data_IF_776408325369
#
_entry.id   IF_776408325369
#
_cell.length_a   1.000
_cell.length_b   1.000
_cell.length_c   1.000
_cell.angle_alpha   90.00
_cell.angle_beta   90.00
_cell.angle_gamma   90.00
#
_symmetry.space_group_name_H-M   'P 1'
#
loop_
_entity.id
_entity.type
_entity.pdbx_description
1 polymer ?
#
# COMPACT_ATOMS: atom_id res chain seq x y z
N UNK A 1 -30.54 -18.43 -37.96
CA UNK A 1 -29.11 -18.76 -37.32
C UNK A 1 -28.31 -17.25 -36.61
N UNK A 2 -28.88 -16.45 -35.34
CA UNK A 2 -28.71 -15.17 -35.52
C UNK A 2 -27.58 -15.02 -34.14
N UNK A 3 -26.61 -14.67 -34.77
CA UNK A 3 -25.45 -14.20 -34.06
C UNK A 3 -25.94 -13.20 -33.19
N UNK A 4 -25.88 -13.53 -31.91
CA UNK A 4 -26.38 -12.06 -31.35
C UNK A 4 -24.60 -11.79 -30.96
N UNK A 5 -24.40 -10.49 -31.30
CA UNK A 5 -23.57 -9.25 -30.40
C UNK A 5 -23.77 -9.09 -29.66
N UNK A 6 -23.35 -9.87 -27.95
CA UNK A 6 -23.07 -8.94 -27.29
C UNK A 6 -22.34 -7.75 -27.34
N UNK A 7 -22.73 -6.40 -27.71
CA UNK A 7 -22.30 -5.09 -27.37
C UNK A 7 -22.26 -4.64 -25.90
N UNK A 8 -21.33 -5.18 -25.31
CA UNK A 8 -20.36 -4.69 -24.45
C UNK A 8 -20.50 -2.83 -24.41
N UNK A 9 -20.76 -2.33 -23.39
CA UNK A 9 -20.69 -0.83 -23.35
C UNK A 9 -19.34 -0.61 -23.12
N UNK A 10 -18.92 0.48 -23.59
CA UNK A 10 -17.47 1.01 -24.24
C UNK A 10 -17.15 1.44 -22.45
N UNK A 11 -17.30 0.68 -21.67
CA UNK A 11 -16.93 1.10 -20.10
C UNK A 11 -15.58 0.96 -19.88
N UNK A 12 -14.88 2.39 -20.21
CA UNK A 12 -12.98 1.61 -19.82
C UNK A 12 -12.81 1.30 -18.74
N UNK A 13 -13.12 0.30 -18.03
CA UNK A 13 -12.76 -0.28 -16.91
C UNK A 13 -11.25 -0.92 -16.91
N UNK A 14 -10.53 -0.54 -15.77
CA UNK A 14 -9.21 -0.70 -15.87
C UNK A 14 -8.46 -1.39 -14.51
N UNK A 15 -7.86 -1.79 -14.49
CA UNK A 15 -6.85 -2.61 -12.89
C UNK A 15 -6.20 -0.95 -12.42
N UNK A 16 -6.10 -0.79 -11.05
CA UNK A 16 -5.71 0.33 -10.35
C UNK A 16 -4.54 -0.78 -9.58
N UNK A 17 -3.23 -0.38 -9.55
CA UNK A 17 -2.29 -0.98 -8.77
C UNK A 17 -2.24 0.36 -7.50
N UNK A 18 -2.05 -0.11 -5.92
CA UNK A 18 -1.56 0.74 -5.18
C UNK A 18 -1.08 -0.08 -4.42
N UNK A 19 0.37 0.67 -4.29
CA UNK A 19 1.63 0.19 -3.59
C UNK A 19 1.14 1.52 -2.33
N UNK A 20 1.97 1.08 -1.00
CA UNK A 20 1.68 1.63 0.50
C UNK A 20 2.77 1.18 1.51
N UNK A 21 3.36 1.90 2.31
CA UNK A 21 4.68 1.84 2.91
C UNK A 21 4.43 2.51 3.93
N UNK A 22 4.37 1.59 5.17
CA UNK A 22 3.55 1.50 6.24
C UNK A 22 5.06 1.53 7.16
N UNK A 23 4.88 2.42 8.54
CA UNK A 23 5.92 2.08 9.75
C UNK A 23 5.28 1.09 10.83
N UNK A 24 5.59 -0.08 11.14
CA UNK A 24 5.60 -0.87 11.73
C UNK A 24 5.26 -0.71 13.23
N UNK A 25 5.77 0.38 13.99
CA UNK A 25 5.55 0.67 15.25
C UNK A 25 4.33 1.84 15.18
N UNK A 26 4.21 3.13 14.16
CA UNK A 26 2.91 3.69 14.22
C UNK A 26 1.56 3.68 13.89
N UNK A 27 1.96 2.56 12.65
CA UNK A 27 1.35 2.09 11.68
C UNK A 27 0.88 3.14 10.82
N UNK A 28 1.69 4.78 11.09
CA UNK A 28 1.82 5.57 9.95
C UNK A 28 2.25 5.20 8.38
N UNK A 29 1.20 5.82 7.53
CA UNK A 29 1.52 5.08 5.95
C UNK A 29 2.41 6.32 5.47
N UNK A 30 3.44 6.16 5.71
CA UNK A 30 4.60 6.81 4.99
C UNK A 30 4.59 7.44 3.65
N UNK A 31 3.83 6.67 2.73
CA UNK A 31 3.61 6.74 1.29
C UNK A 31 2.68 5.80 0.66
N UNK A 32 2.27 6.51 -0.27
CA UNK A 32 1.25 5.45 -1.51
C UNK A 32 1.58 5.70 -2.31
N UNK A 33 1.29 5.03 -3.83
CA UNK A 33 1.28 5.76 -5.20
C UNK A 33 -0.16 4.89 -5.42
N UNK A 34 -0.60 5.18 -6.56
CA UNK A 34 -1.99 4.54 -8.03
C UNK A 34 -1.10 4.69 -9.02
N UNK A 35 -1.36 3.27 -9.96
CA UNK A 35 -0.62 3.06 -10.90
C UNK A 35 -1.69 2.52 -11.54
N UNK A 36 -2.02 2.57 -13.20
CA UNK A 36 -2.91 1.86 -13.93
C UNK A 36 -1.60 0.40 -14.47
N UNK A 37 -0.57 0.60 -14.46
CA UNK A 37 0.36 -0.30 -14.88
C UNK A 37 0.90 -0.81 -13.55
N UNK A 38 1.42 -2.19 -13.32
CA UNK A 38 2.42 -2.67 -12.56
C UNK A 38 3.91 -3.00 -12.65
N UNK A 39 4.52 -1.40 -13.35
CA UNK A 39 5.91 -1.47 -13.50
C UNK A 39 6.44 -0.97 -12.27
N UNK A 40 7.55 -1.28 -11.66
CA UNK A 40 8.55 -0.80 -10.76
C UNK A 40 8.47 0.48 -10.33
N UNK A 41 8.82 1.43 -11.18
CA UNK A 41 8.71 2.96 -11.12
C UNK A 41 7.92 3.24 -10.21
N UNK A 42 6.74 3.03 -9.80
CA UNK A 42 5.75 3.74 -9.21
C UNK A 42 6.01 3.62 -7.40
N UNK A 43 6.35 2.18 -7.62
CA UNK A 43 7.02 1.37 -5.96
C UNK A 43 8.31 2.04 -5.70
N UNK A 44 9.27 2.64 -6.72
CA UNK A 44 10.50 3.58 -6.16
C UNK A 44 10.32 4.49 -5.90
N UNK A 45 8.75 5.37 -6.60
CA UNK A 45 8.85 6.42 -6.59
C UNK A 45 8.04 6.72 -4.78
N UNK A 46 7.38 5.47 -4.46
CA UNK A 46 6.77 5.36 -2.95
C UNK A 46 8.16 5.44 -1.97
N UNK A 47 9.25 4.31 -2.55
CA UNK A 47 10.01 4.40 -1.72
C UNK A 47 11.06 5.74 -1.32
N UNK A 48 11.22 6.32 -2.30
CA UNK A 48 11.72 7.75 -2.37
C UNK A 48 11.46 8.73 -1.46
N UNK A 49 9.61 8.04 -1.15
CA UNK A 49 9.14 9.14 -0.75
C UNK A 49 9.11 9.12 1.02
N UNK A 50 9.39 7.82 1.22
CA UNK A 50 8.96 7.65 2.47
C UNK A 50 10.25 7.55 3.34
N UNK A 51 12.13 7.40 2.53
CA UNK A 51 12.78 7.37 2.54
C UNK A 51 13.20 8.72 3.25
N UNK A 52 12.66 9.56 2.43
CA UNK A 52 12.74 10.81 2.98
C UNK A 52 12.05 11.42 3.94
N UNK A 53 11.17 10.48 4.67
CA UNK A 53 10.37 10.85 6.01
C UNK A 53 11.20 10.34 7.41
N UNK A 54 11.37 9.05 7.30
CA UNK A 54 12.50 8.78 8.24
C UNK A 54 13.49 7.13 7.71
N UNK A 55 14.62 6.71 7.90
CA UNK A 55 14.94 5.77 7.35
C UNK A 55 15.42 4.63 8.39
N UNK A 56 14.69 3.57 7.65
CA UNK A 56 14.51 2.31 8.41
C UNK A 56 15.76 1.83 8.94
N UNK A 57 15.74 1.22 10.17
CA UNK A 57 17.15 -0.63 9.71
C UNK A 57 16.60 -1.46 9.28
N UNK A 58 15.32 -2.10 8.90
CA UNK A 58 15.43 -2.84 7.95
C UNK A 58 13.92 -2.62 7.07
N UNK A 59 13.64 -3.23 6.18
CA UNK A 59 12.66 -2.37 5.09
C UNK A 59 12.40 -4.29 4.93
N UNK A 60 10.91 -4.30 5.09
CA UNK A 60 10.42 -5.89 4.43
C UNK A 60 9.23 -5.31 3.57
N UNK A 61 9.52 -7.05 3.00
CA UNK A 61 9.05 -6.46 1.01
C UNK A 61 8.20 -7.72 0.83
N UNK A 62 7.68 -7.90 0.15
CA UNK A 62 7.47 -9.24 -0.41
C UNK A 62 8.24 -9.55 -1.64
N UNK A 63 8.27 -10.88 -2.30
CA UNK A 63 8.85 -11.73 -3.61
C UNK A 63 8.64 -10.97 -4.72
N UNK A 64 7.62 -10.14 -4.61
CA UNK A 64 7.30 -9.40 -6.10
C UNK A 64 8.25 -8.57 -6.79
N UNK A 65 8.49 -9.03 -8.15
CA UNK A 65 8.93 -8.68 -9.52
C UNK A 65 9.28 -7.23 -9.16
N UNK A 66 8.03 -6.02 -9.05
CA UNK A 66 8.63 -4.46 -8.48
C UNK A 66 9.36 -4.60 -7.46
N UNK A 67 9.28 -5.73 -6.50
CA UNK A 67 10.43 -5.44 -5.13
C UNK A 67 11.78 -6.04 -5.15
N UNK A 68 12.36 -6.84 -5.99
CA UNK A 68 13.31 -7.45 -6.39
C UNK A 68 14.21 -7.14 -7.04
N UNK A 69 13.98 -5.65 -7.94
CA UNK A 69 14.12 -5.53 -9.22
C UNK A 69 15.62 -4.57 -8.53
N UNK A 70 16.83 -4.62 -9.54
CA UNK A 70 17.68 -3.55 -8.73
C UNK A 70 17.47 -1.78 -8.47
N UNK A 71 15.93 -1.72 -9.21
CA UNK A 71 15.90 0.15 -8.90
C UNK A 71 15.64 0.14 -7.69
N UNK A 72 14.59 -0.74 -7.19
CA UNK A 72 14.07 -0.81 -5.75
C UNK A 72 14.98 -1.21 -4.81
N UNK A 73 15.67 -2.39 -4.85
CA UNK A 73 17.03 -3.15 -3.72
C UNK A 73 17.97 -2.00 -3.82
N UNK A 74 18.44 -1.64 -4.93
CA UNK A 74 19.55 -0.80 -5.07
C UNK A 74 19.48 0.53 -3.96
N UNK A 75 18.43 1.38 -4.55
CA UNK A 75 18.28 2.28 -3.52
C UNK A 75 17.90 2.32 -1.90
N UNK A 76 17.40 0.56 -1.61
CA UNK A 76 17.50 1.06 -0.16
C UNK A 76 19.19 0.19 0.40
N UNK A 77 19.86 -0.01 -0.45
CA UNK A 77 21.57 -0.34 -0.20
C UNK A 77 22.00 1.05 0.08
N UNK A 78 21.70 1.72 -0.96
CA UNK A 78 22.26 3.02 -1.34
C UNK A 78 22.07 4.29 0.13
N UNK A 79 21.09 3.69 0.60
CA UNK A 79 20.36 4.19 2.33
C UNK A 79 21.15 3.72 3.38
N UNK A 80 21.75 1.96 3.16
CA UNK A 80 22.42 1.44 4.18
C UNK A 80 20.77 0.91 5.43
N UNK A 81 19.88 0.61 4.61
CA UNK A 81 18.88 0.02 5.11
C UNK A 81 19.03 -1.64 4.34
N UNK A 82 18.56 -2.63 5.44
CA UNK A 82 18.57 -4.16 5.32
C UNK A 82 17.51 -4.30 4.90
N UNK A 83 17.39 -5.20 3.75
CA UNK A 83 16.33 -5.91 2.97
C UNK A 83 15.69 -6.78 3.87
N UNK A 84 14.79 -7.52 4.50
CA UNK A 84 13.80 -8.98 4.32
C UNK A 84 12.94 -9.02 3.53
N UNK A 85 13.07 -9.96 2.92
CA UNK A 85 12.24 -10.23 2.09
C UNK A 85 11.42 -11.79 2.42
N UNK A 86 10.25 -12.09 2.45
CA UNK A 86 9.64 -12.51 3.35
C UNK A 86 9.66 -14.55 2.62
N UNK A 87 10.70 -15.45 3.05
CA UNK A 87 10.31 -16.71 2.91
C UNK A 87 9.71 -17.41 3.45
N UNK A 88 9.08 -18.41 2.76
CA UNK A 88 8.01 -19.16 3.21
C UNK A 88 8.25 -19.65 4.58
N UNK A 89 7.14 -19.18 5.31
CA UNK A 89 6.88 -19.59 6.55
C UNK A 89 7.11 -18.15 7.48
N UNK A 90 7.30 -17.14 7.22
CA UNK A 90 7.05 -15.79 8.05
C UNK A 90 5.49 -14.88 8.16
N UNK A 91 4.87 -15.96 7.92
CA UNK A 91 3.73 -15.49 8.39
C UNK A 91 3.22 -14.05 8.70
N UNK A 92 4.07 -13.62 10.18
CA UNK A 92 3.75 -12.58 11.07
C UNK A 92 4.63 -11.15 10.40
N UNK A 93 5.05 -11.35 9.37
CA UNK A 93 6.00 -10.00 9.19
C UNK A 93 4.99 -8.99 8.33
N UNK A 94 3.90 -9.63 7.18
CA UNK A 94 3.22 -8.96 6.13
C UNK A 94 1.68 -8.63 7.41
N UNK A 95 1.84 -8.87 8.93
CA UNK A 95 0.06 -9.01 9.56
C UNK A 95 -0.09 -7.13 9.16
N UNK A 96 1.06 -6.53 9.44
CA UNK A 96 0.65 -5.07 9.19
C UNK A 96 0.09 -4.41 8.21
N UNK A 97 0.71 -4.86 7.07
CA UNK A 97 0.08 -4.23 5.48
C UNK A 97 -1.03 -4.88 5.21
N UNK A 98 -1.40 -6.31 5.39
CA UNK A 98 -2.47 -6.88 5.09
C UNK A 98 -3.86 -6.26 6.09
N UNK A 99 -3.48 -6.11 7.15
CA UNK A 99 -4.77 -5.46 8.09
C UNK A 99 -4.92 -3.90 7.64
N UNK A 100 -3.88 -3.17 7.00
CA UNK A 100 -3.90 -1.74 6.07
C UNK A 100 -4.97 -1.91 5.38
N UNK A 101 -4.47 -3.52 4.14
CA UNK A 101 -5.39 -3.42 3.23
C UNK A 101 -6.77 -4.00 3.23
N UNK A 102 -6.62 -4.88 4.13
CA UNK A 102 -8.39 -4.83 4.90
C UNK A 102 -9.08 -3.72 5.33
N UNK A 103 -8.43 -3.03 5.72
CA UNK A 103 -8.77 -1.43 6.05
C UNK A 103 -9.40 -0.95 5.13
N UNK A 104 -8.17 -0.43 4.22
CA UNK A 104 -8.91 0.30 2.79
C UNK A 104 -9.59 -0.52 2.37
N UNK A 105 -9.84 -1.86 1.95
CA UNK A 105 -10.79 -2.18 1.09
C UNK A 105 -12.05 -2.27 1.96
N UNK A 106 -12.46 -2.22 3.03
CA UNK A 106 -13.65 -2.48 3.92
C UNK A 106 -14.53 -0.93 3.89
N UNK A 107 -12.99 0.04 4.30
CA UNK A 107 -13.52 1.72 4.87
C UNK A 107 -13.34 2.18 3.91
N UNK A 108 -13.38 1.63 2.59
CA UNK A 108 -12.88 3.27 1.36
C UNK A 108 -13.33 2.29 0.18
N UNK A 109 -12.48 1.57 -0.27
CA UNK A 109 -12.54 0.92 -1.88
C UNK A 109 -13.97 -0.15 -1.59
N UNK A 110 -14.45 -0.28 -0.80
CA UNK A 110 -16.23 -1.04 -1.36
C UNK A 110 -16.78 -0.67 -0.80
N UNK A 111 -17.11 0.85 -0.39
CA UNK A 111 -17.99 1.78 -0.07
C UNK A 111 -18.32 2.64 -1.13
N UNK A 112 -17.39 3.11 -2.17
CA UNK A 112 -17.14 3.70 -2.62
C UNK A 112 -16.83 3.50 -4.63
N UNK A 113 -17.85 3.71 -5.32
CA UNK A 113 -17.93 3.29 -6.73
C UNK A 113 -16.92 4.56 -7.12
N UNK A 114 -15.79 4.03 -7.79
CA UNK A 114 -15.10 5.04 -8.14
C UNK A 114 -15.40 5.03 -9.97
N UNK A 115 -15.13 6.16 -10.44
CA UNK A 115 -15.55 6.72 -11.83
C UNK A 115 -14.58 6.50 -12.71
N UNK A 116 -13.02 6.87 -12.23
CA UNK A 116 -11.89 6.87 -12.75
C UNK A 116 -10.78 7.15 -11.85
N UNK A 117 -9.48 6.69 -12.33
CA UNK A 117 -8.58 6.65 -11.41
C UNK A 117 -7.89 7.93 -10.88
N UNK A 118 -8.90 9.19 -11.79
CA UNK A 118 -8.39 10.49 -10.40
C UNK A 118 -8.88 10.26 -9.45
N UNK A 119 -10.70 9.76 -9.74
CA UNK A 119 -11.50 10.06 -8.38
C UNK A 119 -10.99 8.90 -7.25
N UNK A 120 -10.54 7.78 -8.15
CA UNK A 120 -9.77 6.48 -6.99
C UNK A 120 -8.25 7.36 -6.26
N UNK A 121 -7.41 8.17 -6.95
CA UNK A 121 -6.68 8.99 -6.24
C UNK A 121 -7.39 9.74 -5.41
N UNK A 122 -8.29 10.40 -5.52
CA UNK A 122 -9.00 11.40 -4.40
C UNK A 122 -9.26 10.63 -3.04
N UNK A 123 -9.94 10.10 -3.56
CA UNK A 123 -10.68 9.42 -2.19
C UNK A 123 -9.42 8.37 -1.37
N UNK A 124 -8.79 7.71 -2.34
CA UNK A 124 -7.50 7.22 -1.11
C UNK A 124 -6.85 8.27 -0.70
N UNK A 125 -6.31 8.88 -0.94
CA UNK A 125 -5.61 10.11 -0.55
C UNK A 125 -6.39 10.79 0.72
N UNK A 126 -7.70 11.01 0.32
CA UNK A 126 -8.60 11.23 1.54
C UNK A 126 -8.70 10.49 2.92
N UNK A 127 -8.66 9.59 2.00
CA UNK A 127 -8.66 7.73 3.14
C UNK A 127 -7.28 8.12 4.50
N UNK A 128 -6.18 7.66 2.98
CA UNK A 128 -4.64 7.89 4.03
C UNK A 128 -4.47 8.90 4.55
N UNK A 129 -5.05 10.51 4.77
CA UNK A 129 -4.85 11.39 5.42
C UNK A 129 -6.27 11.15 6.88
N UNK A 130 -7.48 10.81 6.67
CA UNK A 130 -8.17 10.13 7.95
C UNK A 130 -7.39 9.02 8.77
N UNK A 131 -6.92 7.96 7.86
CA UNK A 131 -6.46 6.66 8.71
C UNK A 131 -5.04 7.12 9.62
N UNK A 132 -4.34 8.06 8.80
CA UNK A 132 -3.11 8.66 9.66
C UNK A 132 -4.02 9.50 10.99
N UNK A 133 -4.30 10.39 10.72
CA UNK A 133 -4.55 11.59 11.67
C UNK A 133 -5.69 11.56 11.99
N UNK A 134 -6.59 10.72 11.84
CA UNK A 134 -8.17 10.66 12.91
C UNK A 134 -8.59 9.32 12.87
N UNK A 135 -8.05 8.36 12.82
CA UNK A 135 -8.56 7.20 13.02
C UNK A 135 -7.57 6.32 14.04
N UNK A 136 -8.70 6.40 15.34
CA UNK A 136 -8.08 5.66 16.22
C UNK A 136 -7.71 4.45 15.88
N UNK A 137 -6.38 3.86 16.40
CA UNK A 137 -6.04 1.93 16.94
C UNK A 137 -5.59 1.63 18.27
N UNK A 138 -6.64 0.35 18.41
CA UNK A 138 -7.09 0.10 19.83
C UNK A 138 -5.23 -0.34 20.00
N UNK A 139 -4.32 -1.27 19.03
CA UNK A 139 -3.24 -1.51 19.23
C UNK A 139 -2.32 -0.60 19.69
N UNK A 140 -2.68 0.96 19.16
CA UNK A 140 -1.70 2.08 19.72
C UNK A 140 -2.60 2.79 20.48
N UNK A 141 -3.47 2.14 21.40
CA UNK A 141 -4.11 2.74 22.96
C UNK A 141 -5.20 3.52 22.29
N UNK A 142 -5.61 3.36 21.55
CA UNK A 142 -6.31 4.31 20.95
C UNK A 142 -6.05 5.51 19.93
N UNK A 143 -4.48 5.71 20.12
CA UNK A 143 -3.86 6.97 19.22
C UNK A 143 -4.17 6.80 18.40
N UNK A 144 -3.89 7.84 17.15
CA UNK A 144 -4.03 8.01 15.91
C UNK A 144 -2.27 7.63 15.28
N UNK A 145 -2.12 6.62 14.09
CA UNK A 145 -0.71 6.39 13.76
C UNK A 145 -0.04 8.04 13.62
N UNK A 146 -0.49 8.77 13.15
CA UNK A 146 0.19 10.76 13.51
C UNK A 146 0.90 10.70 14.79
N UNK A 147 -0.19 10.66 15.51
CA UNK A 147 0.00 11.12 16.93
C UNK A 147 1.25 10.31 17.41
N UNK A 148 1.57 8.88 17.47
CA UNK A 148 2.39 7.71 17.56
C UNK A 148 3.60 8.11 16.98
N UNK A 149 3.72 8.54 15.53
CA UNK A 149 4.49 9.06 14.77
C UNK A 149 5.49 9.89 15.09
N UNK A 150 4.95 11.12 15.02
CA UNK A 150 5.29 12.47 15.85
C UNK A 150 6.02 12.27 16.94
N UNK A 151 5.66 11.39 17.90
CA UNK A 151 5.81 11.39 19.17
C UNK A 151 7.59 10.37 19.56
N UNK A 152 7.63 10.04 18.12
CA UNK A 152 9.36 9.35 18.37
C UNK A 152 10.24 10.41 18.31
N UNK A 153 11.12 10.68 19.05
CA UNK A 153 12.40 11.68 19.44
C UNK A 153 13.04 11.62 18.04
N UNK A 154 13.59 12.65 17.55
CA UNK A 154 13.73 13.02 16.12
C UNK A 154 15.23 12.05 16.46
N UNK A 155 16.14 12.04 17.25
CA UNK A 155 17.35 11.58 17.96
C UNK A 155 17.12 10.44 17.65
N UNK A 156 15.73 9.47 17.62
CA UNK A 156 15.59 8.12 17.59
C UNK A 156 15.94 8.44 15.68
N UNK A 157 15.39 8.72 14.82
CA UNK A 157 15.89 8.76 13.84
C UNK A 157 16.63 8.62 13.14
N UNK A 158 17.96 8.86 13.74
CA UNK A 158 19.39 9.11 13.42
C UNK A 158 20.11 7.79 14.14
N UNK A 159 19.84 6.99 14.46
CA UNK A 159 20.71 5.93 15.56
C UNK A 159 19.19 4.73 15.81
N UNK A 160 18.49 4.36 15.10
CA UNK A 160 17.14 3.41 15.48
C UNK A 160 16.27 4.00 16.34
N UNK A 161 15.07 3.48 15.80
CA UNK A 161 13.57 2.98 15.70
C UNK A 161 12.62 3.29 14.95
N UNK A 162 12.99 3.04 13.32
CA UNK A 162 11.51 2.67 12.56
C UNK A 162 12.21 1.25 12.72
N UNK A 163 11.86 0.74 13.39
CA UNK A 163 12.24 -0.87 13.38
C UNK A 163 12.26 -1.42 12.27
N UNK A 164 11.29 -1.16 11.28
CA UNK A 164 10.86 -1.59 9.47
C UNK A 164 9.63 -1.07 9.30
N UNK A 165 9.64 -1.25 8.18
CA UNK A 165 9.09 -0.56 7.27
C UNK A 165 8.52 -1.94 6.24
N UNK A 166 7.09 -1.70 6.01
CA UNK A 166 6.83 -2.81 4.91
C UNK A 166 6.01 -2.07 4.41
N UNK A 167 6.17 -2.50 2.38
CA UNK A 167 5.32 -2.30 1.06
C UNK A 167 4.63 -3.50 0.59
N UNK A 168 3.80 -3.41 0.15
CA UNK A 168 2.89 -4.19 -0.40
C UNK A 168 1.94 -3.50 -1.71
N UNK A 169 2.20 -4.12 -2.54
CA UNK A 169 0.94 -3.79 -3.47
C UNK A 169 -1.16 -4.03 -3.92
N UNK A 170 -1.72 -3.54 -3.71
CA UNK A 170 -3.07 -3.92 -3.67
C UNK A 170 -3.22 -3.67 -5.06
N UNK A 171 -4.07 -4.19 -5.81
CA UNK A 171 -4.94 -4.62 -7.16
C UNK A 171 -6.43 -4.18 -6.95
N UNK A 172 -6.93 -3.13 -7.37
CA UNK A 172 -8.55 -2.86 -7.65
C UNK A 172 -8.88 -2.49 -8.95
N UNK A 173 -10.06 -3.28 -8.87
CA UNK A 173 -10.79 -2.39 -9.93
C UNK A 173 -11.45 -1.50 -9.93
N UNK A 174 -11.42 -0.54 -10.88
CA UNK A 174 -12.51 0.84 -11.00
C UNK A 174 -13.28 0.64 -12.25
N UNK A 175 -14.70 0.89 -11.96
CA UNK A 175 -15.80 0.32 -12.97
C UNK A 175 -16.34 -0.29 -12.56
N UNK A 176 -17.45 -0.80 -11.56
CA UNK A 176 -18.26 -2.01 -11.76
C UNK A 176 -19.33 -1.49 -11.22
N UNK A 177 -20.36 -0.83 -12.45
CA UNK A 177 -21.69 -0.49 -12.23
C UNK A 177 -22.30 -1.92 -12.02
N UNK A 178 -22.95 -1.95 -10.83
CA UNK A 178 -23.93 -3.11 -10.55
C UNK A 178 -23.62 -4.31 -10.68
N UNK A 179 -23.27 -4.86 -10.03
CA UNK A 179 -23.30 -6.36 -8.86
C UNK A 179 -22.25 -6.88 -7.99
N UNK A 180 -22.72 -6.79 -6.66
CA UNK A 180 -21.71 -7.56 -5.55
C UNK A 180 -21.34 -8.50 -6.34
N UNK A 181 -20.36 -9.25 -6.78
CA UNK A 181 -19.64 -10.44 -7.27
C UNK A 181 -18.30 -10.44 -7.10
N UNK A 182 -17.81 -10.43 -5.99
CA UNK A 182 -16.34 -10.47 -5.60
C UNK A 182 -15.08 -11.26 -6.77
N UNK A 183 -14.42 -10.55 -7.25
CA UNK A 183 -12.89 -10.69 -8.13
C UNK A 183 -12.74 -9.45 -7.79
N UNK A 184 -11.70 -9.93 -6.41
CA UNK A 184 -10.38 -9.40 -6.12
C UNK A 184 -9.64 -10.42 -6.07
N UNK A 185 -8.73 -10.11 -7.42
CA UNK A 185 -7.23 -11.40 -7.35
C UNK A 185 -6.58 -10.09 -6.42
N UNK A 186 -6.23 -10.65 -4.88
CA UNK A 186 -4.85 -10.31 -4.31
C UNK A 186 -4.24 -11.50 -4.72
N UNK A 187 -2.32 -11.09 -5.26
CA UNK A 187 -1.73 -11.84 -5.58
C UNK A 187 -1.27 -12.10 -4.78
N UNK A 188 -1.83 -13.21 -3.71
CA UNK A 188 -1.15 -13.50 -3.15
C UNK A 188 0.14 -14.69 -3.90
N UNK A 189 1.36 -14.74 -4.32
CA UNK A 189 2.02 -15.71 -4.83
C UNK A 189 1.90 -17.19 -3.25
N UNK A 190 1.77 -17.85 -4.43
CA UNK A 190 1.59 -19.44 -3.79
C UNK A 190 2.86 -19.24 -3.78
#
# INVERSE_FOLDING_TARGET
>A
MGSRHHLYPHGTGGFLYLVAIIDWYSRYVLSWRLSNTLDADFCVEALEEALRKGRPDIFNTDQGSQFTGEAFTGLLRQHGVRISMDGKGRYSDNLFIERLWRTVKYEEVYLKAYQNGRDARVGIGDYFRFYNAQRPHQALGYRTPAQVFISIPMEATHGGMVESLTVDTMTTNYLRTAEPSLNIASILSK
#
